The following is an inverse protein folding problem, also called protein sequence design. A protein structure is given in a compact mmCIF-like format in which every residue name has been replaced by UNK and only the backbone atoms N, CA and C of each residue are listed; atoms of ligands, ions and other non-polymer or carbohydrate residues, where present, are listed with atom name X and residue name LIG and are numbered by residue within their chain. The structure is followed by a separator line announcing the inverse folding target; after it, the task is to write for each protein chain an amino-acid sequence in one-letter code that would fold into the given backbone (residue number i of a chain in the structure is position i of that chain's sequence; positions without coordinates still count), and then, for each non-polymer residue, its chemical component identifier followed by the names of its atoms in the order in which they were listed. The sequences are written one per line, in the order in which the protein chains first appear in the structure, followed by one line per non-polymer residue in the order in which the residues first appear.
data_IF_885740784305
#
_entry.id   IF_885740784305
#
_cell.length_a   1.000
_cell.length_b   1.000
_cell.length_c   1.000
_cell.angle_alpha   90.00
_cell.angle_beta   90.00
_cell.angle_gamma   90.00
#
_symmetry.space_group_name_H-M   'P 1'
#
loop_
_entity.id
_entity.type
_entity.pdbx_description
1 polymer ?
#
# COMPACT_ATOMS: atom_id res chain seq x y z
N UNK A 1 2.62 -5.02 37.25
CA UNK A 1 3.52 -5.25 36.58
C UNK A 1 4.62 -6.10 37.26
N UNK A 2 4.20 -7.67 37.77
CA UNK A 2 5.53 -8.47 38.12
C UNK A 2 6.03 -9.14 37.73
N UNK A 3 7.57 -8.98 37.21
CA UNK A 3 8.24 -9.80 36.77
C UNK A 3 8.62 -11.34 37.46
N UNK A 4 7.90 -12.14 36.12
CA UNK A 4 8.67 -13.52 37.39
C UNK A 4 9.86 -14.03 36.24
N UNK A 5 10.20 -14.95 37.33
CA UNK A 5 11.73 -15.68 37.12
C UNK A 5 12.06 -17.02 36.95
N UNK A 6 12.59 -17.62 35.86
CA UNK A 6 12.12 -18.92 35.31
C UNK A 6 13.34 -19.77 35.41
N UNK A 7 13.78 -21.05 36.09
CA UNK A 7 12.61 -21.69 36.37
C UNK A 7 12.12 -21.64 37.71
N UNK A 8 10.60 -22.05 38.04
CA UNK A 8 10.00 -21.22 39.14
C UNK A 8 10.10 -22.84 40.08
N UNK A 9 10.64 -23.41 41.10
CA UNK A 9 11.24 -24.12 41.91
C UNK A 9 9.74 -24.75 41.95
N UNK A 10 9.00 -23.93 42.81
CA UNK A 10 7.53 -24.60 44.01
C UNK A 10 6.58 -23.76 44.37
N UNK A 11 6.25 -23.01 42.99
CA UNK A 11 4.66 -22.90 43.12
C UNK A 11 4.07 -22.80 41.48
N UNK A 12 3.17 -23.10 42.08
CA UNK A 12 1.56 -23.49 40.92
C UNK A 12 1.19 -22.03 40.85
N UNK A 13 1.33 -20.98 39.76
CA UNK A 13 0.39 -20.06 39.39
C UNK A 13 -1.25 -20.15 38.12
N UNK A 14 -1.99 -20.06 38.66
CA UNK A 14 -3.17 -20.26 38.37
C UNK A 14 -3.32 -19.07 37.25
N UNK A 15 -2.60 -19.19 36.03
CA UNK A 15 -2.87 -17.88 35.25
C UNK A 15 -4.48 -18.57 34.48
N UNK A 16 -5.37 -17.66 34.89
CA UNK A 16 -6.38 -17.70 33.70
C UNK A 16 -6.94 -16.79 32.78
N UNK A 17 -6.65 -17.59 31.66
CA UNK A 17 -6.84 -16.57 30.16
C UNK A 17 -8.55 -16.35 30.22
N UNK A 18 -8.61 -15.09 30.22
CA UNK A 18 -9.82 -15.01 29.17
C UNK A 18 -9.71 -15.18 27.87
N UNK A 19 -10.87 -15.21 27.28
CA UNK A 19 -11.16 -15.84 25.70
C UNK A 19 -11.73 -14.85 25.26
N UNK A 20 -9.92 -13.88 24.55
CA UNK A 20 -10.62 -13.00 23.79
C UNK A 20 -10.49 -14.17 22.03
N UNK A 21 -11.80 -13.01 21.85
CA UNK A 21 -12.08 -13.04 20.13
C UNK A 21 -12.36 -11.94 19.25
N UNK A 22 -11.33 -12.05 18.49
CA UNK A 22 -11.04 -11.18 17.66
C UNK A 22 -11.69 -11.22 16.31
N UNK A 23 -12.52 -10.45 16.02
CA UNK A 23 -13.71 -10.86 14.79
C UNK A 23 -12.82 -10.32 13.67
N UNK A 24 -12.23 -11.22 12.84
CA UNK A 24 -11.84 -10.88 11.74
C UNK A 24 -12.33 -9.80 10.34
N UNK A 25 -11.85 -8.89 10.32
CA UNK A 25 -12.07 -7.49 9.65
C UNK A 25 -12.72 -8.14 7.93
N UNK A 26 -13.91 -7.28 7.54
CA UNK A 26 -14.62 -7.60 6.61
C UNK A 26 -13.83 -6.82 5.17
N UNK A 27 -13.47 -7.64 4.80
CA UNK A 27 -12.67 -6.97 3.35
C UNK A 27 -13.66 -7.05 2.05
N UNK A 28 -14.29 -5.75 1.81
CA UNK A 28 -14.86 -5.89 0.75
C UNK A 28 -13.86 -5.13 -0.73
N UNK A 29 -14.08 -6.10 -1.73
CA UNK A 29 -13.84 -5.92 -2.93
C UNK A 29 -14.19 -4.95 -4.08
N UNK A 30 -13.79 -3.38 -4.33
CA UNK A 30 -14.27 -2.63 -5.05
C UNK A 30 -13.73 -2.71 -6.52
N UNK A 31 -13.04 -3.16 -6.75
CA UNK A 31 -12.43 -3.75 -8.37
C UNK A 31 -13.33 -4.03 -9.20
N UNK A 32 -14.20 -5.13 -8.55
CA UNK A 32 -14.90 -6.21 -9.50
C UNK A 32 -15.97 -5.53 -10.09
N UNK A 33 -16.50 -4.20 -9.25
CA UNK A 33 -17.79 -3.33 -9.44
C UNK A 33 -19.00 -4.47 -9.37
N UNK A 34 -18.70 -5.20 -8.62
CA UNK A 34 -19.61 -6.55 -8.03
C UNK A 34 -19.59 -6.50 -6.76
N UNK A 35 -21.22 -7.29 -6.20
CA UNK A 35 -21.50 -7.38 -4.55
C UNK A 35 -21.29 -8.42 -4.12
N UNK A 36 -20.85 -9.20 -5.19
CA UNK A 36 -20.12 -10.99 -5.25
C UNK A 36 -19.46 -11.31 -4.09
N UNK A 37 -19.37 -12.47 -3.57
CA UNK A 37 -18.11 -13.12 -2.29
C UNK A 37 -17.16 -13.24 -3.29
N UNK A 38 -15.76 -13.23 -2.84
CA UNK A 38 -14.50 -13.84 -3.64
C UNK A 38 -14.81 -15.25 -3.86
N UNK A 39 -15.51 -16.31 -3.60
CA UNK A 39 -15.74 -16.99 -4.05
C UNK A 39 -16.17 -17.17 -5.10
N UNK A 40 -17.45 -16.68 -4.96
CA UNK A 40 -18.22 -16.58 -6.52
C UNK A 40 -17.62 -15.99 -7.54
N UNK A 41 -16.44 -15.28 -7.76
CA UNK A 41 -16.43 -14.43 -8.88
C UNK A 41 -14.75 -15.37 -9.02
N UNK A 42 -14.85 -15.51 -11.25
CA UNK A 42 -14.40 -16.28 -11.61
C UNK A 42 -13.20 -15.81 -12.17
N UNK A 43 -12.50 -14.49 -11.00
CA UNK A 43 -11.49 -13.91 -11.29
C UNK A 43 -10.74 -13.69 -10.05
N UNK A 44 -9.12 -14.26 -10.46
CA UNK A 44 -8.31 -14.62 -9.15
C UNK A 44 -8.24 -12.69 -8.65
N UNK A 45 -8.09 -12.37 -7.73
CA UNK A 45 -8.13 -11.30 -7.00
C UNK A 45 -7.40 -11.15 -5.48
N UNK A 46 -6.43 -10.80 -5.53
CA UNK A 46 -5.80 -10.24 -4.08
C UNK A 46 -5.86 -9.10 -3.58
N UNK A 47 -6.57 -8.82 -2.20
CA UNK A 47 -6.53 -8.07 -1.20
C UNK A 47 -5.82 -8.18 -0.16
N UNK A 48 -5.10 -6.60 -0.23
CA UNK A 48 -4.01 -6.81 1.27
C UNK A 48 -4.49 -5.46 1.66
N UNK A 49 -5.38 -5.79 3.28
CA UNK A 49 -5.46 -4.54 4.03
C UNK A 49 -5.69 -4.60 5.68
N UNK A 50 -6.22 -4.14 5.78
CA UNK A 50 -5.93 -3.63 7.67
C UNK A 50 -4.37 -4.24 8.53
N UNK A 51 -3.81 -5.06 9.01
CA UNK A 51 -3.03 -4.97 9.86
C UNK A 51 -1.69 -5.47 8.75
N UNK A 52 -1.59 -6.00 7.97
CA UNK A 52 -1.19 -6.62 6.86
C UNK A 52 -0.34 -4.74 5.62
N UNK A 53 -1.45 -4.56 5.28
CA UNK A 53 -0.99 -3.10 4.52
C UNK A 53 -0.21 -2.44 6.14
N UNK A 54 -0.66 -1.91 6.98
CA UNK A 54 0.56 -1.70 7.93
C UNK A 54 1.74 -1.54 8.68
N UNK A 55 1.49 -3.04 8.41
CA UNK A 55 3.04 -3.72 8.65
C UNK A 55 3.69 -3.48 7.45
N UNK A 56 3.77 -3.71 6.38
CA UNK A 56 4.21 -3.52 5.51
C UNK A 56 4.27 -1.82 5.33
N UNK A 57 3.58 -1.26 5.24
CA UNK A 57 3.90 0.42 5.49
C UNK A 57 4.75 0.96 6.51
N UNK A 58 5.15 0.35 7.54
CA UNK A 58 6.21 0.40 8.46
C UNK A 58 7.20 -0.62 7.99
N UNK A 59 7.22 -1.48 7.60
CA UNK A 59 8.82 -1.91 6.47
C UNK A 59 8.90 -1.81 6.01
N UNK A 60 9.21 -0.68 5.08
CA UNK A 60 8.81 0.31 3.65
C UNK A 60 8.20 1.77 3.62
N UNK A 61 8.68 2.75 4.63
CA UNK A 61 7.37 3.85 4.73
C UNK A 61 7.91 4.75 3.13
N UNK A 62 6.39 5.11 2.74
CA UNK A 62 6.04 6.19 1.55
C UNK A 62 6.14 5.13 -0.22
N UNK A 63 5.93 3.89 0.22
CA UNK A 63 6.85 3.00 -0.80
C UNK A 63 5.73 1.66 -1.09
N UNK A 64 4.58 1.96 -1.67
CA UNK A 64 3.59 0.79 -2.09
C UNK A 64 4.32 -0.42 -3.01
N UNK A 65 5.71 -0.29 -3.55
CA UNK A 65 6.54 -1.68 -3.89
C UNK A 65 6.51 -2.37 -3.24
N UNK A 66 6.92 -2.24 -1.82
CA UNK A 66 6.71 -3.11 -0.93
C UNK A 66 5.58 -4.38 -1.16
N UNK A 67 4.35 -3.63 -0.71
CA UNK A 67 2.84 -4.52 -0.64
C UNK A 67 2.89 -5.00 -2.22
N UNK A 68 3.31 -4.56 -3.36
CA UNK A 68 3.34 -5.22 -4.19
C UNK A 68 4.12 -6.39 -4.82
N UNK A 69 5.51 -6.48 -4.42
CA UNK A 69 6.26 -7.42 -4.89
C UNK A 69 5.70 -8.44 -3.81
N UNK A 70 5.14 -8.63 -2.80
CA UNK A 70 5.25 -9.63 -1.88
C UNK A 70 3.90 -10.65 -2.91
N UNK A 71 2.83 -10.33 -3.57
CA UNK A 71 2.21 -10.89 -4.63
C UNK A 71 2.70 -11.09 -5.64
N UNK A 72 2.04 -12.36 -5.57
CA UNK A 72 2.60 -13.54 -6.66
C UNK A 72 2.64 -13.24 -7.65
N UNK A 73 3.80 -13.28 -8.58
CA UNK A 73 3.61 -12.97 -10.14
C UNK A 73 3.37 -11.65 -10.29
N UNK A 74 3.58 -10.57 -9.27
CA UNK A 74 3.70 -9.15 -9.42
C UNK A 74 5.28 -8.89 -9.29
N UNK A 75 6.27 -8.24 -10.37
CA UNK A 75 7.64 -7.82 -9.57
C UNK A 75 7.80 -6.62 -10.36
N UNK A 76 7.97 -5.63 -9.67
CA UNK A 76 8.37 -4.11 -9.06
C UNK A 76 9.80 -4.15 -9.63
N UNK A 77 9.95 -3.48 -11.41
CA UNK A 77 11.25 -3.10 -11.86
C UNK A 77 11.41 -1.75 -11.60
N UNK A 78 12.75 -1.52 -11.73
CA UNK A 78 13.34 0.11 -11.24
C UNK A 78 13.42 0.26 -12.43
N UNK A 79 13.13 1.52 -13.14
CA UNK A 79 13.31 2.09 -14.39
C UNK A 79 14.26 2.74 -14.90
N UNK A 80 14.63 3.08 -13.44
CA UNK A 80 15.41 4.41 -13.05
C UNK A 80 16.06 4.66 -11.96
N UNK A 81 17.60 4.50 -12.12
CA UNK A 81 18.52 4.60 -10.53
C UNK A 81 18.30 6.17 -10.26
N UNK A 82 17.91 7.17 -10.88
CA UNK A 82 18.81 8.77 -10.37
C UNK A 82 16.96 9.19 -9.98
N UNK A 83 16.37 8.69 -11.05
CA UNK A 83 14.63 9.03 -10.50
C UNK A 83 13.49 8.67 -9.61
N UNK A 84 14.77 7.17 -9.10
CA UNK A 84 13.75 6.47 -8.48
C UNK A 84 12.28 5.62 -9.05
N UNK A 85 12.18 5.94 -10.48
CA UNK A 85 11.02 5.24 -11.10
C UNK A 85 11.12 3.67 -10.86
N UNK A 86 10.13 3.28 -11.30
CA UNK A 86 9.70 1.58 -10.86
C UNK A 86 8.32 2.07 -11.82
N UNK A 87 8.22 0.36 -12.27
CA UNK A 87 7.20 -0.12 -13.06
C UNK A 87 6.88 -1.38 -12.70
N UNK A 88 5.47 -1.58 -12.13
CA UNK A 88 5.19 -2.90 -11.73
C UNK A 88 4.68 -3.86 -13.42
N UNK A 89 5.46 -5.08 -13.08
CA UNK A 89 5.02 -6.06 -13.87
C UNK A 89 4.17 -7.16 -13.57
N UNK A 90 2.99 -6.95 -14.22
CA UNK A 90 1.94 -8.34 -14.24
C UNK A 90 2.39 -9.90 -14.92
N UNK A 91 2.47 -10.90 -13.93
CA UNK A 91 2.23 -12.39 -14.93
C UNK A 91 3.74 -11.54 -16.38
N UNK A 92 4.81 -10.88 -16.22
CA UNK A 92 5.77 -10.38 -17.09
C UNK A 92 5.69 -9.43 -17.99
N UNK A 93 4.48 -9.36 -17.96
CA UNK A 93 3.74 -8.14 -19.30
C UNK A 93 4.32 -6.90 -18.75
N UNK A 94 4.77 -5.77 -19.19
CA UNK A 94 5.55 -4.70 -18.79
C UNK A 94 4.27 -3.36 -18.65
N UNK A 95 4.91 -2.51 -17.76
CA UNK A 95 3.80 -1.82 -16.64
C UNK A 95 2.74 -1.09 -17.22
N UNK A 96 3.32 -0.59 -18.41
CA UNK A 96 2.51 -0.15 -19.52
C UNK A 96 0.57 -1.06 -19.88
N UNK A 97 0.78 -2.12 -19.77
CA UNK A 97 0.05 -3.16 -19.65
C UNK A 97 -0.74 -3.41 -18.63
N UNK A 98 -0.40 -2.88 -17.24
CA UNK A 98 -1.01 -2.52 -16.22
C UNK A 98 -1.73 -1.61 -15.66
N UNK A 99 -3.09 -1.31 -15.36
CA UNK A 99 -3.87 -0.20 -14.69
C UNK A 99 -3.62 0.08 -13.64
N UNK A 100 -3.32 1.36 -12.50
CA UNK A 100 -3.58 1.90 -11.31
C UNK A 100 -4.73 2.73 -11.83
N UNK A 101 -5.61 2.50 -10.48
CA UNK A 101 -6.41 2.91 -10.45
C UNK A 101 -6.48 3.42 -8.52
N UNK A 102 -7.08 4.37 -8.54
CA UNK A 102 -7.55 4.98 -6.89
C UNK A 102 -9.53 4.78 -6.94
N UNK A 103 -9.54 4.21 -5.83
CA UNK A 103 -11.24 4.23 -5.65
C UNK A 103 -11.76 3.71 -7.09
N UNK A 104 -11.65 3.14 -8.07
CA UNK A 104 -11.72 2.41 -9.04
C UNK A 104 -11.85 3.29 -10.19
N UNK A 105 -11.50 4.66 -10.34
CA UNK A 105 -10.86 5.64 -11.38
C UNK A 105 -9.61 5.44 -11.24
N UNK A 106 -8.80 5.53 -13.28
CA UNK A 106 -7.92 5.67 -13.26
C UNK A 106 -6.69 6.66 -12.87
N UNK A 107 -6.16 6.34 -12.10
CA UNK A 107 -5.23 7.82 -11.77
C UNK A 107 -4.45 8.36 -12.66
N UNK A 108 -4.00 7.27 -13.58
CA UNK A 108 -3.21 7.72 -15.21
C UNK A 108 -4.03 7.20 -16.29
N UNK A 109 -4.50 8.11 -17.28
CA UNK A 109 -5.25 7.85 -18.66
C UNK A 109 -4.27 7.23 -19.43
N UNK A 110 -3.93 5.83 -19.21
CA UNK A 110 -2.70 4.88 -20.07
C UNK A 110 -1.78 5.41 -20.01
N UNK A 111 -0.98 6.20 -18.96
CA UNK A 111 0.29 6.45 -18.95
C UNK A 111 0.93 5.72 -17.10
N UNK A 112 0.58 4.65 -17.59
CA UNK A 112 1.24 3.92 -16.23
C UNK A 112 2.89 3.33 -16.62
N UNK A 113 3.02 3.49 -17.78
CA UNK A 113 4.76 2.60 -17.80
C UNK A 113 5.70 3.75 -17.38
N UNK A 114 5.90 4.79 -17.21
CA UNK A 114 6.82 5.81 -17.42
C UNK A 114 6.82 6.88 -16.26
N UNK A 115 5.83 7.39 -14.95
CA UNK A 115 5.84 7.78 -14.07
C UNK A 115 6.95 6.98 -12.78
N UNK A 116 6.57 7.85 -12.03
CA UNK A 116 7.24 7.12 -10.27
C UNK A 116 6.14 7.01 -9.45
N UNK A 117 4.68 5.85 -10.25
CA UNK A 117 3.62 5.51 -9.81
C UNK A 117 3.77 4.86 -8.06
N UNK A 118 5.22 5.00 -7.10
CA UNK A 118 5.50 4.06 -6.12
C UNK A 118 6.14 5.32 -5.07
N UNK A 119 5.88 6.55 -4.83
CA UNK A 119 5.55 7.20 -4.35
C UNK A 119 4.29 7.66 -3.77
N UNK A 120 3.56 6.96 -3.61
CA UNK A 120 2.39 7.15 -3.05
C UNK A 120 2.34 6.15 -1.25
N UNK A 121 2.29 7.06 -0.68
CA UNK A 121 2.18 6.93 0.67
C UNK A 121 0.90 5.80 1.29
N UNK A 122 1.09 4.63 1.87
CA UNK A 122 -0.52 3.79 2.05
C UNK A 122 -1.02 4.44 3.35
N UNK A 123 -0.34 5.52 3.71
CA UNK A 123 -1.46 6.35 4.92
C UNK A 123 -2.59 6.41 4.89
N UNK A 124 -2.87 7.06 3.72
CA UNK A 124 -4.81 7.11 3.50
C UNK A 124 -5.11 5.52 2.74
N UNK A 125 -4.19 4.46 2.77
CA UNK A 125 -4.89 3.34 2.03
C UNK A 125 -5.94 2.52 2.80
N UNK A 126 -6.95 2.37 2.93
CA UNK A 126 -7.26 0.87 3.40
C UNK A 126 -7.12 -0.23 3.15
N UNK A 127 -6.79 -0.44 1.87
CA UNK A 127 -6.40 -1.60 1.31
C UNK A 127 -6.28 -1.09 -0.44
N UNK A 128 -5.39 -2.55 -0.69
CA UNK A 128 -4.75 -2.06 -1.93
C UNK A 128 -5.22 -3.66 -2.47
N UNK A 129 -6.22 -3.72 -3.61
CA UNK A 129 -6.51 -4.72 -4.30
C UNK A 129 -5.79 -5.09 -5.83
N UNK A 130 -5.48 -6.11 -6.26
CA UNK A 130 -4.96 -7.13 -6.67
C UNK A 130 -6.07 -7.58 -8.16
N UNK A 131 -5.85 -7.29 -9.47
CA UNK A 131 -6.70 -8.11 -10.48
C UNK A 131 -5.63 -8.48 -11.09
N UNK A 132 -5.12 -10.00 -11.36
CA UNK A 132 -4.34 -10.36 -12.51
C UNK A 132 -5.10 -10.97 -13.81
N UNK A 133 -4.91 -10.39 -15.14
CA UNK A 133 -4.72 -11.09 -16.04
C UNK A 133 -5.91 -9.72 -16.73
N UNK A 134 -6.57 -10.19 -18.07
CA UNK A 134 -7.59 -8.88 -18.34
C UNK A 134 -8.47 -8.78 -17.64
N UNK A 135 -8.48 -7.75 -17.65
CA UNK A 135 -9.75 -6.21 -16.84
C UNK A 135 -10.12 -5.27 -17.70
N UNK A 136 -9.94 -5.21 -18.92
CA UNK A 136 -10.06 -4.63 -19.87
C UNK A 136 -11.72 -4.46 -20.09
N UNK A 137 -12.11 -5.12 -20.27
CA UNK A 137 -13.64 -5.35 -20.09
C UNK A 137 -14.56 -4.02 -19.51
N UNK A 138 -13.80 -3.85 -18.08
CA UNK A 138 -14.24 -2.80 -16.91
C UNK A 138 -13.53 -1.49 -16.97
N UNK A 139 -12.18 -1.51 -17.05
CA UNK A 139 -11.51 -0.74 -17.55
C UNK A 139 -10.71 0.23 -18.32
N UNK A 140 -10.42 -0.35 -19.73
CA UNK A 140 -10.04 -0.32 -20.74
C UNK A 140 -9.05 -0.65 -21.23
N UNK A 141 -8.30 -0.38 -22.40
CA UNK A 141 -7.17 -1.08 -22.77
C UNK A 141 -5.91 -0.98 -21.95
N UNK A 142 -5.65 -0.48 -20.78
CA UNK A 142 -4.42 0.12 -20.01
C UNK A 142 -4.76 -1.23 -18.85
N UNK A 143 -5.88 -2.15 -19.05
CA UNK A 143 -5.55 -3.16 -18.23
C UNK A 143 -5.66 -4.65 -18.79
N UNK A 144 -4.76 -4.89 -19.57
CA UNK A 144 -4.33 -6.15 -20.08
C UNK A 144 -4.11 -6.93 -19.30
N UNK A 145 -2.54 -6.45 -18.52
CA UNK A 145 -1.82 -7.42 -17.34
C UNK A 145 -2.64 -7.78 -16.31
N UNK A 146 -3.82 -6.77 -16.04
CA UNK A 146 -4.24 -6.47 -14.83
C UNK A 146 -4.30 -5.12 -14.36
N UNK A 147 -4.75 -5.15 -13.28
CA UNK A 147 -4.89 -3.65 -12.35
C UNK A 147 -4.27 -3.74 -11.19
N UNK A 148 -3.83 -2.57 -10.53
CA UNK A 148 -4.01 -2.22 -8.58
C UNK A 148 -4.50 -0.86 -8.50
N UNK A 149 -6.27 -1.44 -7.80
CA UNK A 149 -6.37 -0.48 -7.15
C UNK A 149 -6.72 -0.02 -6.27
N UNK A 150 -5.94 0.98 -5.44
CA UNK A 150 -5.86 1.83 -4.06
C UNK A 150 -7.08 2.10 -3.86
N UNK A 151 -7.34 1.45 -2.69
CA UNK A 151 -8.61 1.93 -2.11
C UNK A 151 -8.30 2.94 -0.62
N UNK A 152 -9.60 3.81 -0.46
CA UNK A 152 -8.74 5.42 0.33
C UNK A 152 -9.63 4.73 1.76
N UNK A 153 -8.86 4.80 3.34
CA UNK A 153 -9.95 5.08 4.13
C UNK A 153 -11.36 5.84 4.00
N UNK A 154 -12.35 5.18 4.69
CA UNK A 154 -13.29 5.78 4.92
C UNK A 154 -13.29 6.53 6.11
N UNK A 155 -13.96 7.71 6.38
CA UNK A 155 -13.86 7.97 7.83
C UNK A 155 -15.30 7.19 8.73
N UNK A 156 -14.14 7.28 10.18
CA UNK A 156 -15.17 6.46 11.05
C UNK A 156 -15.69 7.64 12.24
N UNK A 157 -16.46 6.96 13.00
CA UNK A 157 -16.69 8.49 13.56
C UNK A 157 -15.67 8.60 14.52
N UNK A 158 -15.14 7.83 14.92
CA UNK A 158 -13.51 8.26 15.67
C UNK A 158 -12.94 8.90 14.78
N UNK A 159 -11.90 9.42 15.63
CA UNK A 159 -11.24 10.38 14.34
C UNK A 159 -9.84 9.80 14.43
N UNK A 160 -9.59 9.37 13.24
CA UNK A 160 -8.21 8.94 12.96
C UNK A 160 -7.18 9.94 12.76
N UNK A 161 -5.78 10.37 12.81
CA UNK A 161 -4.89 11.20 12.81
C UNK A 161 -3.35 10.25 13.07
N UNK A 162 -3.10 9.87 11.54
CA UNK A 162 -1.52 9.85 11.50
C UNK A 162 -0.53 10.72 10.71
N UNK A 163 0.73 10.30 11.22
CA UNK A 163 1.41 11.25 10.52
C UNK A 163 3.13 9.97 10.20
N UNK A 164 3.38 10.10 8.96
CA UNK A 164 4.64 9.91 8.57
C UNK A 164 5.67 10.34 8.21
N UNK A 165 6.77 9.76 8.86
CA UNK A 165 8.41 10.92 8.70
C UNK A 165 8.90 9.74 8.26
N UNK A 166 9.54 9.74 6.97
CA UNK A 166 10.69 8.68 6.39
C UNK A 166 11.94 9.51 5.72
N UNK A 167 13.20 9.15 6.12
CA UNK A 167 14.15 9.61 5.90
C UNK A 167 15.05 8.28 5.24
N UNK A 168 15.61 8.46 3.91
CA UNK A 168 16.42 7.64 2.94
C UNK A 168 17.76 7.95 3.00
N UNK A 169 18.56 7.42 2.81
CA UNK A 169 19.84 7.20 2.79
C UNK A 169 20.47 7.80 1.55
N UNK A 170 19.76 7.94 0.53
CA UNK A 170 19.90 9.29 -0.53
C UNK A 170 19.26 10.71 -0.05
N UNK A 171 19.17 10.83 1.33
CA UNK A 171 19.16 11.98 1.75
C UNK A 171 17.82 12.87 0.94
N UNK A 172 16.95 11.89 1.19
CA UNK A 172 15.51 11.97 0.34
C UNK A 172 14.75 12.38 2.17
N UNK A 173 13.15 12.81 1.96
CA UNK A 173 12.70 13.04 3.04
C UNK A 173 11.47 13.01 2.78
N UNK A 174 10.47 12.12 3.34
CA UNK A 174 9.03 11.96 3.03
C UNK A 174 8.18 12.33 4.35
N UNK A 175 7.29 13.56 3.83
CA UNK A 175 6.76 13.72 5.14
C UNK A 175 5.20 13.73 4.66
N UNK A 176 4.27 12.86 5.80
CA UNK A 176 2.80 12.89 5.14
C UNK A 176 1.79 12.87 6.71
N UNK A 177 0.44 13.05 6.48
CA UNK A 177 0.02 13.42 7.29
C UNK A 177 -1.63 12.71 7.13
N UNK A 178 -2.37 12.37 7.71
CA UNK A 178 -3.98 11.54 7.43
C UNK A 178 -4.86 12.24 8.21
N UNK A 179 -6.07 12.65 8.59
CA UNK A 179 -7.12 13.29 8.97
C UNK A 179 -8.35 12.57 8.71
N UNK A 180 -9.49 11.62 8.83
CA UNK A 180 -10.17 11.05 8.91
C UNK A 180 -11.27 11.28 9.95
N UNK A 181 -12.12 11.97 10.03
CA UNK A 181 -13.38 11.32 10.82
C UNK A 181 -14.75 11.82 10.23
N UNK A 182 -15.86 11.48 10.70
CA UNK A 182 -16.96 11.40 10.52
C UNK A 182 -18.10 12.15 11.18
N UNK A 183 -18.68 13.36 10.94
CA UNK A 183 -19.63 14.38 11.53
C UNK A 183 -20.98 13.22 11.59
N UNK A 184 -21.72 12.63 12.37
CA UNK A 184 -22.78 12.55 11.66
C UNK A 184 -22.79 12.04 10.50
N UNK A 185 -23.84 12.29 10.31
CA UNK A 185 -24.01 12.09 8.34
C UNK A 185 -23.18 12.36 6.68
N UNK A 186 -21.87 12.96 7.67
CA UNK A 186 -20.80 13.76 6.53
C UNK A 186 -19.51 13.43 7.22
N UNK A 187 -18.96 12.68 6.22
CA UNK A 187 -17.57 12.16 6.31
C UNK A 187 -16.53 13.41 6.23
N UNK A 188 -15.01 13.39 6.67
CA UNK A 188 -14.22 14.03 5.61
C UNK A 188 -13.00 13.47 5.90
N UNK A 189 -11.92 13.38 4.71
CA UNK A 189 -10.44 12.79 5.00
C UNK A 189 -9.79 14.23 4.12
N UNK A 190 -8.77 14.22 4.87
CA UNK A 190 -7.76 14.53 4.03
C UNK A 190 -6.10 13.88 4.51
N UNK A 191 -5.80 13.98 3.26
CA UNK A 191 -4.14 13.67 2.66
C UNK A 191 -2.91 14.71 2.45
N UNK A 192 -2.35 14.50 3.27
CA UNK A 192 -0.92 15.46 2.88
C UNK A 192 0.40 15.00 2.85
N UNK A 193 1.19 15.11 1.60
CA UNK A 193 2.60 14.22 1.29
C UNK A 193 3.40 15.58 1.02
N UNK A 194 4.64 15.30 1.56
CA UNK A 194 5.79 16.42 0.66
C UNK A 194 7.43 15.64 1.02
N UNK A 195 7.23 15.38 -0.50
CA UNK A 195 8.39 14.81 -0.46
C UNK A 195 9.68 15.39 -1.06
N UNK A 196 10.58 15.37 -0.65
CA UNK A 196 12.03 15.82 -1.10
C UNK A 196 12.98 14.83 -1.78
N UNK A 197 14.05 15.27 -2.27
CA UNK A 197 14.86 14.48 -2.49
C UNK A 197 16.20 15.58 -2.63
N UNK A 198 17.36 15.37 -2.14
CA UNK A 198 18.42 15.88 -2.50
C UNK A 198 19.49 15.57 -3.39
N UNK A 199 20.76 16.17 -3.93
CA UNK A 199 21.42 15.59 -5.26
C UNK A 199 22.83 14.85 -4.31
N UNK A 200 22.95 13.63 -3.94
CA UNK A 200 23.73 13.19 -3.20
C UNK A 200 24.48 12.45 -4.63
N UNK A 201 26.30 12.24 -3.76
CA UNK A 201 27.31 11.65 -4.37
C UNK A 201 27.29 10.72 -3.16
N UNK A 202 27.00 9.05 -4.12
CA UNK A 202 26.87 8.10 -2.81
C UNK A 202 28.75 7.49 -3.42
N UNK A 203 29.13 7.86 -4.61
CA UNK A 203 30.32 7.60 -5.04
C UNK A 203 31.66 8.17 -4.38
N UNK A 204 31.25 9.30 -3.91
CA UNK A 204 32.66 10.64 -3.95
C UNK A 204 33.44 10.31 -5.13
N UNK A 205 32.56 10.42 -6.39
CA UNK A 205 33.04 10.62 -7.84
C UNK A 205 33.23 12.08 -7.88
N UNK A 206 32.41 12.91 -7.13
CA UNK A 206 31.88 14.37 -7.86
C UNK A 206 31.29 14.54 -8.56
N UNK A 207 30.12 13.32 -8.74
CA UNK A 207 29.14 12.96 -9.36
C UNK A 207 28.11 12.78 -9.01
N UNK A 208 26.75 13.86 -9.29
CA UNK A 208 25.43 13.26 -8.27
C UNK A 208 24.61 12.32 -8.65
N UNK A 209 24.20 11.38 -8.19
CA UNK A 209 23.29 10.34 -8.47
C UNK A 209 22.00 10.96 -9.08
N UNK A 210 21.37 11.82 -8.58
CA UNK A 210 20.03 12.53 -9.22
C UNK A 210 20.56 13.97 -10.26
N UNK A 211 19.93 13.88 -11.25
CA UNK A 211 20.22 14.89 -12.00
C UNK A 211 20.00 16.55 -11.74
N UNK A 212 20.70 17.56 -12.10
CA UNK A 212 20.18 18.84 -11.31
C UNK A 212 19.21 19.35 -12.05
#
# INVERSE_FOLDING_TARGET
VDTLYFPLADKTYDVLLESEAEEMEEVIVRATRSSRTIADIPTRIEAISGEELEEKGNMKPGDIRMLLNESTGIQTQQTSATSYNSSIRIQGLDGKYTQILKDGLPLYAGFSGGLSLLQIVPLDLQQVEVIKGASSTLYGGGAIAGLVNLVSKVPEEERELNFMVNGTSALGLDLSGFYGQKFGKTGTTVFASYNVGSPYDPADIGLTAIPK
#
